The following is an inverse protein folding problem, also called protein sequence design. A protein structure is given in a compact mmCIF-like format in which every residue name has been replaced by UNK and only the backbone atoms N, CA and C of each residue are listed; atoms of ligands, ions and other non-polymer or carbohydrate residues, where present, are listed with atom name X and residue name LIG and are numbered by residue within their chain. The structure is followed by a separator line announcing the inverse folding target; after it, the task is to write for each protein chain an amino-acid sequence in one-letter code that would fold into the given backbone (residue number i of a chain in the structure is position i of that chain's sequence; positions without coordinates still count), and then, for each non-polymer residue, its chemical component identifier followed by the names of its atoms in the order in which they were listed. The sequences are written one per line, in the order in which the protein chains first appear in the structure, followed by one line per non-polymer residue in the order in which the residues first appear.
data_IF_957816144849
#
_entry.id   IF_957816144849
#
_cell.length_a   1.000
_cell.length_b   1.000
_cell.length_c   1.000
_cell.angle_alpha   90.00
_cell.angle_beta   90.00
_cell.angle_gamma   90.00
#
_symmetry.space_group_name_H-M   'P 1'
#
loop_
_entity.id
_entity.type
_entity.pdbx_description
1 polymer ?
#
# COMPACT_ATOMS: atom_id res chain seq x y z
N UNK A 1 27.07 13.88 4.57
CA UNK A 1 26.16 13.36 5.37
C UNK A 1 25.86 12.39 6.50
N UNK A 2 27.05 11.38 5.41
CA UNK A 2 26.62 10.09 6.19
C UNK A 2 26.56 9.49 8.05
N UNK A 3 27.74 10.23 8.39
CA UNK A 3 27.69 10.35 10.08
C UNK A 3 27.02 11.52 10.86
N UNK A 4 25.67 12.41 9.95
CA UNK A 4 25.33 13.29 10.54
C UNK A 4 24.47 12.00 11.70
N UNK A 5 23.51 13.04 12.84
CA UNK A 5 22.20 12.45 13.79
C UNK A 5 21.03 12.33 12.53
N UNK A 6 20.63 13.30 11.85
CA UNK A 6 19.53 12.78 11.04
C UNK A 6 19.45 11.68 10.35
N UNK A 7 21.06 11.12 9.67
CA UNK A 7 21.15 9.99 8.93
C UNK A 7 20.29 8.82 10.00
N UNK A 8 20.75 8.67 11.35
CA UNK A 8 20.71 7.84 12.34
C UNK A 8 19.17 8.11 12.73
N UNK A 9 18.69 8.89 13.00
CA UNK A 9 17.16 8.69 13.07
C UNK A 9 16.36 8.24 11.76
N UNK A 10 16.98 9.03 10.54
CA UNK A 10 16.12 8.43 9.23
C UNK A 10 16.52 6.39 9.25
N UNK A 11 17.73 6.09 9.85
CA UNK A 11 17.82 4.56 9.82
C UNK A 11 17.48 4.02 10.43
N UNK A 12 16.89 4.11 11.99
CA UNK A 12 16.10 4.03 13.12
C UNK A 12 14.46 4.10 12.35
N UNK A 13 14.17 4.79 11.73
CA UNK A 13 12.71 4.63 10.68
C UNK A 13 12.69 3.62 10.16
N UNK A 14 13.71 3.56 9.20
CA UNK A 14 13.94 2.68 8.35
C UNK A 14 13.79 1.09 8.96
N UNK A 15 15.33 1.06 9.69
CA UNK A 15 15.22 -0.55 10.20
C UNK A 15 13.89 -0.59 10.87
N UNK A 16 12.73 0.24 11.41
CA UNK A 16 11.50 -0.13 11.75
C UNK A 16 10.75 -0.75 11.06
N UNK A 17 10.55 -0.01 9.67
CA UNK A 17 9.85 -0.58 8.47
C UNK A 17 10.32 -1.50 7.77
N UNK A 18 11.21 -2.00 8.21
CA UNK A 18 11.74 -3.72 7.20
C UNK A 18 11.78 -4.23 8.47
N UNK A 19 10.99 -4.33 9.78
CA UNK A 19 10.85 -5.61 10.73
C UNK A 19 9.71 -6.99 9.88
N UNK A 20 9.23 -6.77 9.31
CA UNK A 20 7.61 -7.33 8.71
C UNK A 20 8.54 -7.37 6.88
N UNK A 21 9.42 -6.72 6.26
CA UNK A 21 9.81 -6.93 4.77
C UNK A 21 10.41 -7.95 4.42
N UNK A 22 9.92 -8.94 4.63
CA UNK A 22 10.59 -10.69 3.72
C UNK A 22 9.81 -11.29 2.88
N UNK A 23 10.35 -12.14 2.13
CA UNK A 23 9.81 -13.15 0.94
C UNK A 23 10.50 -13.17 0.23
N UNK A 24 9.82 -13.40 -1.01
CA UNK A 24 10.59 -13.79 -2.18
C UNK A 24 10.08 -13.26 -3.45
N UNK A 25 10.99 -12.36 -4.30
CA UNK A 25 10.60 -11.50 -5.11
C UNK A 25 11.42 -12.36 -6.54
N UNK A 26 10.51 -12.95 -7.66
CA UNK A 26 10.99 -13.44 -8.94
C UNK A 26 11.01 -12.18 -9.73
N UNK A 27 11.93 -12.43 -10.55
CA UNK A 27 12.44 -11.11 -11.64
C UNK A 27 12.68 -11.78 -12.67
N UNK A 28 12.32 -11.26 -14.06
CA UNK A 28 13.08 -11.64 -15.06
C UNK A 28 14.10 -10.27 -15.68
N UNK A 29 15.36 -10.98 -16.06
CA UNK A 29 15.83 -9.68 -16.75
C UNK A 29 16.37 -10.50 -18.18
N UNK A 30 16.19 -9.20 -19.12
CA UNK A 30 16.42 -8.85 -20.17
C UNK A 30 17.04 -7.64 -21.03
N UNK A 31 18.07 -8.16 -21.70
CA UNK A 31 18.50 -7.04 -21.89
C UNK A 31 18.89 -5.95 -21.57
N UNK A 32 19.17 -5.52 -20.15
CA UNK A 32 19.61 -4.56 -19.18
C UNK A 32 18.05 -4.18 -18.80
N UNK A 33 17.48 -4.59 -18.90
CA UNK A 33 15.84 -4.70 -17.68
C UNK A 33 15.88 -5.62 -16.80
N UNK A 34 15.08 -5.44 -15.78
CA UNK A 34 14.59 -5.83 -14.57
C UNK A 34 13.11 -6.23 -14.82
N UNK A 35 12.64 -7.52 -14.62
CA UNK A 35 10.85 -7.40 -14.28
C UNK A 35 10.22 -8.25 -13.29
N UNK A 36 9.85 -7.27 -12.49
CA UNK A 36 9.22 -8.38 -11.14
C UNK A 36 7.87 -9.21 -12.08
N UNK A 37 7.98 -10.73 -11.76
CA UNK A 37 7.23 -12.14 -12.04
C UNK A 37 6.73 -12.51 -11.69
N UNK A 38 6.80 -11.93 -10.22
CA UNK A 38 6.10 -13.01 -8.84
C UNK A 38 6.80 -12.38 -7.33
N UNK A 39 6.03 -12.25 -6.73
CA UNK A 39 6.11 -11.92 -5.29
C UNK A 39 5.30 -13.21 -4.16
N UNK A 40 5.73 -13.44 -3.18
CA UNK A 40 5.55 -14.74 -2.02
C UNK A 40 6.37 -14.40 -0.95
N UNK A 41 5.27 -13.84 0.14
CA UNK A 41 5.85 -13.56 1.39
C UNK A 41 4.81 -14.88 2.32
N UNK A 42 5.63 -15.74 3.08
CA UNK A 42 5.29 -17.00 4.02
C UNK A 42 4.62 -16.67 4.87
N UNK A 43 4.74 -15.36 5.81
CA UNK A 43 4.33 -15.08 7.46
C UNK A 43 3.82 -13.68 7.41
N UNK A 44 4.47 -12.91 6.20
CA UNK A 44 3.81 -11.16 6.69
C UNK A 44 3.49 -10.69 5.24
N UNK A 45 2.50 -11.20 4.31
CA UNK A 45 1.80 -11.19 3.15
C UNK A 45 0.21 -10.24 3.71
N UNK A 46 0.82 -9.02 3.31
CA UNK A 46 -0.40 -8.28 3.54
C UNK A 46 -1.86 -8.40 2.50
N UNK A 47 -1.44 -9.33 1.46
CA UNK A 47 -2.27 -9.75 0.24
C UNK A 47 -2.85 -10.96 1.11
N UNK A 48 -4.38 -10.53 0.82
CA UNK A 48 -5.54 -11.92 0.81
C UNK A 48 -6.49 -11.90 -0.30
N UNK A 49 -6.30 -13.27 -1.04
CA UNK A 49 -7.05 -13.41 -2.17
C UNK A 49 -8.37 -13.41 -2.26
N UNK A 50 -8.96 -13.57 -0.75
CA UNK A 50 -10.24 -13.81 -0.18
C UNK A 50 -11.28 -12.47 -0.20
N UNK A 51 -10.23 -10.62 0.07
CA UNK A 51 -10.45 -9.89 0.07
C UNK A 51 -10.69 -9.50 -1.15
N UNK A 52 -9.32 -9.84 -2.15
CA UNK A 52 -9.16 -8.87 -3.07
C UNK A 52 -10.00 -9.78 -4.57
N UNK A 53 -10.38 -10.82 -4.56
CA UNK A 53 -11.26 -11.71 -5.65
C UNK A 53 -12.40 -10.55 -5.84
N UNK A 54 -13.20 -10.88 -7.17
CA UNK A 54 -14.70 -10.89 -7.61
C UNK A 54 -15.09 -11.87 -7.64
N UNK A 55 -14.90 -13.27 -7.29
CA UNK A 55 -15.70 -13.83 -6.77
C UNK A 55 -16.64 -14.28 -5.73
N UNK A 56 -17.67 -15.08 -5.34
CA UNK A 56 -18.75 -14.73 -4.10
C UNK A 56 -17.73 -14.67 -2.46
N UNK A 57 -17.06 -13.41 -1.94
CA UNK A 57 -16.40 -13.15 -1.30
C UNK A 57 -16.36 -13.69 0.30
N UNK A 58 -17.50 -14.63 0.50
CA UNK A 58 -18.53 -15.00 1.39
C UNK A 58 -18.67 -14.21 2.51
N UNK A 59 -18.92 -12.50 1.76
CA UNK A 59 -19.10 -11.86 2.91
C UNK A 59 -17.46 -11.00 3.78
N UNK A 60 -16.42 -11.54 2.96
CA UNK A 60 -15.53 -10.81 3.69
C UNK A 60 -15.42 -9.08 3.51
N UNK A 61 -16.11 -8.74 2.48
CA UNK A 61 -16.44 -7.19 2.30
C UNK A 61 -17.62 -6.74 1.92
N UNK A 62 -18.34 -5.85 3.07
CA UNK A 62 -19.34 -4.88 2.82
C UNK A 62 -19.04 -3.66 1.72
N UNK A 63 -19.92 -4.31 0.75
CA UNK A 63 -19.04 -2.96 -0.55
C UNK A 63 -20.34 -1.91 0.23
N UNK A 64 -21.14 -1.45 0.89
CA UNK A 64 -22.27 -0.38 0.70
C UNK A 64 -21.01 0.30 2.14
N UNK A 65 -20.52 -0.01 2.59
CA UNK A 65 -19.22 0.93 3.39
C UNK A 65 -18.47 1.63 2.64
N UNK A 66 -17.82 1.21 1.25
CA UNK A 66 -17.59 1.95 0.28
C UNK A 66 -18.71 3.00 -0.54
N UNK A 67 -19.71 3.31 -0.22
CA UNK A 67 -20.48 4.75 -0.35
C UNK A 67 -19.91 5.81 0.85
N UNK A 68 -20.25 5.10 1.95
CA UNK A 68 -20.12 6.08 3.02
C UNK A 68 -18.85 6.33 3.12
N UNK A 69 -17.58 6.00 2.90
CA UNK A 69 -16.35 6.09 2.69
C UNK A 69 -15.63 6.82 2.16
N UNK A 70 -16.51 7.22 0.58
CA UNK A 70 -15.95 7.54 -0.68
C UNK A 70 -16.70 8.78 -0.32
N UNK A 71 -17.96 9.00 0.58
CA UNK A 71 -18.72 10.90 1.07
C UNK A 71 -17.56 11.44 2.09
N UNK A 72 -16.89 10.56 2.30
CA UNK A 72 -16.37 11.36 4.09
C UNK A 72 -15.42 11.43 3.71
N UNK A 73 -14.27 10.78 2.49
CA UNK A 73 -13.04 10.99 2.19
C UNK A 73 -13.04 12.41 1.18
N UNK A 74 -14.30 12.44 0.36
CA UNK A 74 -13.95 13.55 -0.49
C UNK A 74 -14.60 14.67 0.42
N UNK A 75 -15.43 14.72 1.32
CA UNK A 75 -15.88 16.07 2.00
C UNK A 75 -15.18 17.10 1.86
N UNK A 76 -13.52 17.19 2.07
CA UNK A 76 -12.63 18.22 2.38
C UNK A 76 -12.65 18.58 0.90
N UNK A 77 -12.71 17.50 0.08
CA UNK A 77 -12.71 18.39 -1.59
C UNK A 77 -13.62 19.13 -1.79
N UNK A 78 -15.32 18.61 -1.78
CA UNK A 78 -16.13 18.70 -1.97
C UNK A 78 -16.12 20.26 -1.36
N UNK A 79 -15.92 20.72 0.18
CA UNK A 79 -15.68 21.82 0.54
C UNK A 79 -14.75 22.92 0.10
N UNK A 80 -14.24 22.51 -0.40
CA UNK A 80 -12.76 23.49 -1.14
C UNK A 80 -13.67 24.14 -2.34
N UNK A 81 -13.66 22.84 -3.72
CA UNK A 81 -14.85 23.51 -4.77
C UNK A 81 -15.57 24.40 -4.70
N UNK A 82 -16.69 23.87 -3.62
CA UNK A 82 -17.47 25.16 -3.22
C UNK A 82 -17.36 26.48 -2.65
N UNK A 83 -16.06 26.58 -2.16
CA UNK A 83 -15.81 27.88 -1.68
C UNK A 83 -14.74 28.49 -2.90
N UNK A 84 -14.13 28.16 -3.90
CA UNK A 84 -13.69 28.50 -5.13
C UNK A 84 -14.50 29.05 -6.34
N UNK A 85 -16.25 28.00 -6.08
CA UNK A 85 -17.08 28.82 -7.12
C UNK A 85 -17.81 29.41 -6.83
N UNK A 86 -17.69 30.22 -5.92
CA UNK A 86 -18.27 31.50 -5.12
C UNK A 86 -17.08 33.05 -5.34
#
# INVERSE_FOLDING_TARGET
YWWSPEREALQALIDQTQETVNGEVRVKLYKGSVSVVGRRSETDSLFDESIATFEDDAGAYDQKDAEGFIRLNALRLRVGARRHHR
#
